data_IF_380376089872
#
_entry.id   IF_380376089872
#
_cell.length_a   1.000
_cell.length_b   1.000
_cell.length_c   1.000
_cell.angle_alpha   90.00
_cell.angle_beta   90.00
_cell.angle_gamma   90.00
#
_symmetry.space_group_name_H-M   'P 1'
#
loop_
_entity.id
_entity.type
_entity.pdbx_description
1 polymer ?
#
# COMPACT_ATOMS: atom_id res chain seq x y z
N UNK A 1 4.94 0.00 25.91
CA UNK A 1 4.02 -0.21 24.88
C UNK A 1 3.71 0.52 23.22
N UNK A 2 4.32 1.74 23.44
CA UNK A 2 4.00 3.07 22.80
C UNK A 2 5.35 2.89 21.89
N UNK A 3 6.84 3.03 22.42
CA UNK A 3 7.88 2.91 21.46
C UNK A 3 7.98 1.24 20.34
N UNK A 4 7.33 0.42 20.77
CA UNK A 4 7.22 -0.40 19.80
C UNK A 4 6.08 -0.68 18.88
N UNK A 5 5.39 -0.03 18.94
CA UNK A 5 4.24 0.22 18.08
C UNK A 5 4.29 1.31 16.78
N UNK A 6 5.09 2.38 17.68
CA UNK A 6 5.76 3.47 16.99
C UNK A 6 6.90 2.88 15.74
N UNK A 7 8.01 1.99 16.21
CA UNK A 7 9.07 1.27 15.23
C UNK A 7 8.07 0.58 14.38
N UNK A 8 7.31 -0.51 14.70
CA UNK A 8 6.07 -0.61 13.62
C UNK A 8 5.66 -0.50 12.96
N UNK A 9 5.37 1.09 13.23
CA UNK A 9 4.64 1.91 12.65
C UNK A 9 5.62 2.37 11.13
N UNK A 10 6.58 2.94 11.42
CA UNK A 10 7.63 2.91 10.46
C UNK A 10 8.38 1.70 9.32
N UNK A 11 7.93 0.96 10.13
CA UNK A 11 8.58 -0.73 9.02
C UNK A 11 7.25 -0.57 8.63
N UNK A 12 6.28 -0.29 8.27
CA UNK A 12 5.96 -0.77 7.70
C UNK A 12 5.24 0.54 6.83
N UNK A 13 4.89 1.47 6.69
CA UNK A 13 4.51 2.71 6.37
C UNK A 13 5.76 3.76 5.35
N UNK A 14 6.83 3.68 5.71
CA UNK A 14 8.13 4.09 5.41
C UNK A 14 9.28 3.31 4.66
N UNK A 15 9.35 3.49 3.46
CA UNK A 15 9.77 2.65 2.18
C UNK A 15 11.65 2.40 2.75
N UNK A 16 12.14 3.42 3.16
CA UNK A 16 13.61 3.01 3.38
C UNK A 16 13.71 2.30 4.98
N UNK A 17 12.72 2.44 5.54
CA UNK A 17 12.61 1.42 6.54
C UNK A 17 11.48 -0.13 6.38
N UNK A 18 11.47 0.09 5.51
CA UNK A 18 10.39 -1.53 5.56
C UNK A 18 11.16 -2.76 4.47
N UNK A 19 10.80 -3.52 4.90
CA UNK A 19 11.77 -4.67 4.34
C UNK A 19 11.81 -5.04 3.05
N UNK A 20 12.96 -5.53 2.32
CA UNK A 20 13.13 -5.90 0.99
C UNK A 20 12.00 -6.64 0.38
N UNK A 21 11.25 -7.00 -0.74
CA UNK A 21 10.58 -7.79 -1.34
C UNK A 21 10.89 -9.04 -1.71
N UNK A 22 12.64 -8.72 -2.65
CA UNK A 22 13.26 -10.07 -2.88
C UNK A 22 13.99 -10.80 -1.91
N UNK A 23 14.24 -9.91 -0.68
CA UNK A 23 15.30 -10.73 0.84
C UNK A 23 14.42 -9.98 1.77
N UNK A 24 13.48 -10.98 2.59
CA UNK A 24 12.59 -9.84 3.77
C UNK A 24 13.58 -10.25 4.99
N UNK A 25 14.90 -11.06 4.81
CA UNK A 25 15.99 -10.61 5.82
C UNK A 25 16.37 -9.21 6.10
N UNK A 26 16.64 -8.62 4.84
CA UNK A 26 17.06 -7.02 5.11
C UNK A 26 16.07 -6.50 5.24
N UNK A 27 16.20 -5.06 5.91
CA UNK A 27 15.85 -3.77 5.23
C UNK A 27 16.54 -2.76 4.15
N UNK A 28 15.03 -2.33 3.34
CA UNK A 28 16.08 -1.57 2.50
C UNK A 28 16.99 -0.55 2.72
N UNK A 29 17.07 0.04 3.97
CA UNK A 29 17.80 1.04 4.59
C UNK A 29 19.17 0.22 4.81
N UNK A 30 19.19 -1.03 4.84
CA UNK A 30 20.34 -1.67 5.02
C UNK A 30 21.24 -2.27 3.68
N UNK A 31 20.34 -2.42 2.78
CA UNK A 31 20.34 -2.94 0.95
C UNK A 31 21.23 -1.75 0.84
N UNK A 32 20.82 -0.10 0.79
CA UNK A 32 21.79 1.18 0.82
C UNK A 32 22.53 1.11 1.32
N UNK A 33 23.22 0.78 2.37
CA UNK A 33 23.95 1.70 3.54
C UNK A 33 24.86 0.52 2.48
N UNK A 34 24.77 -0.77 2.86
CA UNK A 34 26.25 -1.78 1.67
C UNK A 34 26.42 -1.24 0.90
N UNK A 35 25.71 -0.84 0.18
CA UNK A 35 26.26 -0.51 -1.58
C UNK A 35 26.28 1.15 -1.41
N UNK A 36 26.11 2.01 -0.30
CA UNK A 36 26.80 3.51 -0.27
C UNK A 36 25.60 4.32 -1.04
N UNK A 37 24.69 3.45 -1.54
CA UNK A 37 23.74 4.15 -2.56
C UNK A 37 22.06 5.07 -1.56
N UNK A 38 21.53 6.34 -1.91
CA UNK A 38 20.37 6.66 -1.17
C UNK A 38 19.28 6.55 -2.18
N UNK A 39 18.29 6.57 -1.96
CA UNK A 39 16.78 7.24 -2.59
C UNK A 39 16.67 8.46 -2.85
N UNK A 40 16.66 9.36 -3.65
CA UNK A 40 16.62 10.35 -4.15
C UNK A 40 14.89 10.88 -4.06
N UNK A 41 14.22 10.38 -4.97
CA UNK A 41 12.84 10.53 -5.14
C UNK A 41 11.80 8.97 -5.54
N UNK A 42 10.65 8.49 -4.73
CA UNK A 42 9.96 7.44 -5.52
C UNK A 42 8.90 7.97 -5.33
N UNK A 43 7.76 8.13 -6.41
CA UNK A 43 6.27 7.87 -6.58
C UNK A 43 5.86 6.66 -6.88
N UNK A 44 4.16 6.46 -6.15
CA UNK A 44 3.29 5.22 -6.66
C UNK A 44 2.51 5.82 -7.15
N UNK A 45 2.01 5.30 -8.01
CA UNK A 45 0.29 5.55 -8.82
C UNK A 45 -0.21 3.89 -9.09
N UNK A 46 -1.65 4.28 -8.59
CA UNK A 46 -2.46 3.83 -8.46
C UNK A 46 -4.33 3.98 -9.23
N UNK A 47 -4.29 2.55 -9.89
CA UNK A 47 -5.11 3.22 -10.60
C UNK A 47 -6.63 3.10 -9.72
N UNK A 48 -7.28 4.37 -9.63
CA UNK A 48 -8.20 4.57 -8.84
C UNK A 48 -7.69 5.15 -7.52
N UNK A 49 -6.72 5.39 -7.08
CA UNK A 49 -6.17 6.45 -5.90
C UNK A 49 -7.19 7.37 -5.72
N UNK A 50 -7.60 7.34 -4.44
CA UNK A 50 -8.39 8.27 -4.11
C UNK A 50 -9.90 8.38 -5.11
N UNK A 51 -10.37 7.25 -5.76
CA UNK A 51 -11.65 7.20 -5.92
C UNK A 51 -12.83 6.39 -5.27
N UNK A 52 -13.48 6.60 -4.75
CA UNK A 52 -14.77 5.66 -3.91
C UNK A 52 -15.24 4.67 -5.08
N UNK A 53 -15.15 3.53 -4.52
CA UNK A 53 -15.13 2.22 -5.08
C UNK A 53 -16.52 2.21 -4.82
N UNK A 54 -17.46 2.85 -5.54
CA UNK A 54 -18.75 2.37 -5.98
C UNK A 54 -18.94 0.50 -5.80
N UNK A 55 -19.62 0.27 -4.86
CA UNK A 55 -20.48 -1.50 -4.69
C UNK A 55 -21.98 -0.95 -4.71
N UNK A 56 -22.15 -1.44 -6.50
CA UNK A 56 -23.20 -1.58 -6.59
C UNK A 56 -23.96 -3.23 -6.86
N UNK A 57 -24.90 -3.75 -6.23
CA UNK A 57 -25.12 -5.09 -5.39
C UNK A 57 -26.24 -4.94 -7.12
N UNK A 58 -25.55 -6.05 -7.74
CA UNK A 58 -26.32 -6.92 -9.32
C UNK A 58 -27.76 -7.24 -9.08
N UNK A 59 -27.80 -8.07 -7.24
CA UNK A 59 -29.37 -8.10 -7.73
C UNK A 59 -30.16 -7.42 -7.75
N UNK A 60 -30.04 -6.09 -7.12
CA UNK A 60 -30.62 -4.64 -6.57
C UNK A 60 -30.99 -3.99 -7.98
N UNK A 61 -29.87 -4.38 -8.71
CA UNK A 61 -29.58 -3.61 -10.39
C UNK A 61 -30.48 -4.55 -10.85
N UNK A 62 -30.78 -5.91 -11.58
CA UNK A 62 -31.14 -6.64 -12.67
C UNK A 62 -33.16 -6.60 -11.77
N UNK A 63 -33.47 -6.56 -10.16
CA UNK A 63 -34.98 -6.07 -10.04
C UNK A 63 -35.02 -4.79 -10.27
N UNK A 64 -34.32 -4.05 -10.16
CA UNK A 64 -34.87 -2.38 -10.84
C UNK A 64 -34.80 -2.45 -12.36
N UNK A 65 -34.60 -2.90 -12.97
CA UNK A 65 -34.38 -2.96 -14.49
C UNK A 65 -35.86 -3.79 -14.82
N UNK A 66 -36.20 -5.08 -14.24
CA UNK A 66 -37.28 -6.04 -14.14
C UNK A 66 -38.54 -5.23 -13.75
N UNK A 67 -38.48 -4.49 -12.50
CA UNK A 67 -39.59 -3.58 -12.45
C UNK A 67 -39.63 -2.29 -12.78
N UNK A 68 -39.25 -2.06 -13.67
CA UNK A 68 -39.32 -0.56 -14.82
C UNK A 68 -40.13 -1.10 -16.25
N UNK A 69 -40.15 -2.14 -16.38
CA UNK A 69 -40.80 -2.80 -17.24
C UNK A 69 -42.43 -3.51 -16.66
#
# INVERSE_FOLDING_TARGET
>A
MVEGKVKKFYGRKYLVESKFVKNSDISIKELLSNEKNSVLLFKRYEVGEGIEKKSENFADEVMSQVNKT
#
